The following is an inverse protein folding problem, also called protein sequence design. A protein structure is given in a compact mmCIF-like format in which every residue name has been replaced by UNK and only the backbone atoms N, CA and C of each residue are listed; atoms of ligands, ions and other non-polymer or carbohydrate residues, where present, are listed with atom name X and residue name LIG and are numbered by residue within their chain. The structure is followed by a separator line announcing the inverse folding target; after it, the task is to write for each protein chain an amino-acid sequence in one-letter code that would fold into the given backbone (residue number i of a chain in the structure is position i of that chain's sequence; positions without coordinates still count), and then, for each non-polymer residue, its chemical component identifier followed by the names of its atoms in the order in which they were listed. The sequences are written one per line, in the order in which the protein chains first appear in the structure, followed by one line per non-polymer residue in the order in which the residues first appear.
data_IF_511807544117
#
_entry.id   IF_511807544117
#
_cell.length_a   1.000
_cell.length_b   1.000
_cell.length_c   1.000
_cell.angle_alpha   90.00
_cell.angle_beta   90.00
_cell.angle_gamma   90.00
#
_symmetry.space_group_name_H-M   'P 1'
#
loop_
_entity.id
_entity.type
_entity.pdbx_description
1 polymer ?
#
# COMPACT_ATOMS: atom_id res chain seq x y z
N UNK A 1 -13.45 9.71 -8.56
CA UNK A 1 -12.89 10.46 -8.40
C UNK A 1 -11.98 10.85 -7.14
N UNK A 2 -10.92 10.98 -7.44
CA UNK A 2 -9.99 11.10 -6.40
C UNK A 2 -9.65 12.27 -5.25
N UNK A 3 -10.29 11.85 -4.01
CA UNK A 3 -10.10 12.50 -2.69
C UNK A 3 -9.32 13.30 -2.77
N UNK A 4 -9.38 14.64 -2.77
CA UNK A 4 -8.58 16.07 -2.63
C UNK A 4 -8.31 16.08 -0.71
N UNK A 5 -7.18 16.54 -0.43
CA UNK A 5 -7.17 16.71 0.59
C UNK A 5 -7.41 17.64 1.10
N UNK A 6 -8.07 18.75 0.73
CA UNK A 6 -9.28 19.79 1.25
C UNK A 6 -10.50 19.63 1.10
N UNK A 7 -10.82 18.48 0.66
CA UNK A 7 -12.28 17.79 0.76
C UNK A 7 -12.43 16.95 1.99
N UNK A 8 -11.38 16.69 2.63
CA UNK A 8 -11.32 15.19 3.98
C UNK A 8 -11.22 16.44 5.11
N UNK A 9 -12.26 16.63 5.59
CA UNK A 9 -12.82 17.82 6.46
C UNK A 9 -13.10 17.25 7.77
N UNK A 10 -12.83 15.56 8.07
CA UNK A 10 -12.48 14.96 9.14
C UNK A 10 -11.38 14.47 9.70
N UNK A 11 -10.18 15.19 9.00
CA UNK A 11 -8.51 14.53 8.84
C UNK A 11 -8.81 15.60 10.30
N UNK A 12 -7.74 15.14 11.22
CA UNK A 12 -7.40 16.04 12.68
C UNK A 12 -5.97 16.61 11.71
N UNK A 13 -5.81 18.16 12.15
CA UNK A 13 -4.74 19.18 12.22
C UNK A 13 -3.57 17.62 11.93
N UNK A 14 -3.15 16.89 12.28
CA UNK A 14 -1.84 16.25 12.50
C UNK A 14 -1.31 15.39 11.06
N UNK A 15 -2.85 14.87 11.26
CA UNK A 15 -3.13 14.16 10.19
C UNK A 15 -3.04 14.67 8.28
N UNK A 16 -3.59 16.09 8.91
CA UNK A 16 -3.34 16.82 7.37
C UNK A 16 -1.91 17.14 7.06
N UNK A 17 -1.41 17.81 7.78
CA UNK A 17 -0.10 17.95 7.58
C UNK A 17 1.02 17.18 7.63
N UNK A 18 1.16 15.90 7.83
CA UNK A 18 1.86 14.78 7.18
C UNK A 18 1.31 14.20 6.68
N UNK A 19 -0.29 13.93 5.83
CA UNK A 19 -0.74 13.97 4.59
C UNK A 19 0.14 14.80 3.37
N UNK A 20 -0.04 15.87 3.66
CA UNK A 20 0.39 17.42 2.77
C UNK A 20 1.60 16.82 2.25
N UNK A 21 2.52 16.41 3.33
CA UNK A 21 4.56 16.26 3.00
C UNK A 21 4.19 15.18 2.08
N UNK A 22 3.40 14.02 2.02
CA UNK A 22 3.72 12.70 1.36
C UNK A 22 3.09 13.15 0.20
N UNK A 23 2.06 13.98 -0.16
CA UNK A 23 1.08 14.41 -1.65
C UNK A 23 1.45 15.62 -2.24
N UNK A 24 2.57 16.71 -1.75
CA UNK A 24 2.58 18.05 -2.36
C UNK A 24 3.66 18.40 -2.06
N UNK A 25 4.78 17.83 -0.86
CA UNK A 25 6.13 18.10 -0.42
C UNK A 25 7.22 17.44 -1.84
N UNK A 26 6.64 15.68 -0.74
CA UNK A 26 7.27 14.65 -1.84
C UNK A 26 7.00 14.25 -2.93
N UNK A 27 7.14 13.10 -3.29
CA UNK A 27 6.71 12.07 -4.78
C UNK A 27 6.32 13.16 -6.17
N UNK A 28 5.02 13.05 -6.85
CA UNK A 28 5.10 13.96 -8.00
C UNK A 28 4.78 15.10 -7.40
N UNK A 29 4.20 15.35 -6.56
CA UNK A 29 4.04 16.93 -5.54
C UNK A 29 2.65 17.43 -6.18
N UNK A 30 1.50 16.72 -7.21
CA UNK A 30 0.37 17.18 -7.16
C UNK A 30 -0.56 16.14 -6.70
N UNK A 31 -0.76 15.93 -5.40
CA UNK A 31 -2.04 15.76 -4.34
C UNK A 31 -1.72 14.07 -4.83
N UNK A 32 -0.55 13.66 -5.49
CA UNK A 32 -1.09 11.85 -5.50
C UNK A 32 0.36 11.82 -4.88
N UNK A 33 0.46 10.07 -4.46
CA UNK A 33 1.22 9.23 -3.59
C UNK A 33 2.17 8.22 -4.33
N UNK A 34 3.38 8.24 -4.63
CA UNK A 34 4.54 7.27 -5.00
C UNK A 34 4.99 6.63 -3.31
N UNK A 35 4.98 5.68 -3.40
CA UNK A 35 5.62 4.88 -2.21
C UNK A 35 6.29 3.73 -2.48
N UNK A 36 7.51 3.78 -2.02
CA UNK A 36 8.71 2.17 -2.17
C UNK A 36 8.45 2.11 -0.79
N UNK A 37 8.29 0.60 -0.68
CA UNK A 37 7.74 -0.29 0.32
C UNK A 37 8.93 -1.74 0.29
N UNK A 38 9.75 -1.71 1.56
CA UNK A 38 10.69 -2.76 1.47
C UNK A 38 10.61 -3.33 2.84
N UNK A 39 8.94 -4.03 3.33
CA UNK A 39 8.56 -4.49 4.28
C UNK A 39 8.46 -6.23 3.89
N UNK A 40 8.41 -6.44 2.89
CA UNK A 40 8.68 -8.01 1.71
C UNK A 40 9.64 -8.55 2.81
N UNK A 41 11.14 -8.15 3.13
CA UNK A 41 11.83 -8.87 3.28
C UNK A 41 11.60 -9.64 5.23
N UNK A 42 10.57 -9.27 5.85
CA UNK A 42 9.96 -10.08 6.80
C UNK A 42 8.58 -10.81 6.06
N UNK A 43 7.59 -10.12 5.07
CA UNK A 43 6.69 -10.43 4.73
C UNK A 43 7.19 -11.73 3.92
N UNK A 44 8.09 -11.88 2.68
CA UNK A 44 8.44 -12.56 1.80
C UNK A 44 9.60 -13.98 1.88
N UNK A 45 10.18 -12.99 3.31
CA UNK A 45 11.45 -13.43 3.71
C UNK A 45 12.70 -12.92 2.43
N UNK A 46 14.27 -13.53 2.22
CA UNK A 46 15.50 -12.70 1.98
C UNK A 46 15.42 -12.94 0.66
N UNK A 47 14.70 -14.28 0.12
CA UNK A 47 14.57 -14.27 -1.30
C UNK A 47 14.42 -13.77 -2.44
N UNK A 48 13.21 -12.18 -1.78
CA UNK A 48 13.00 -11.69 -2.88
C UNK A 48 14.54 -10.48 -3.14
N UNK A 49 15.49 -10.80 -2.75
CA UNK A 49 16.39 -9.81 -2.48
C UNK A 49 17.70 -10.64 -3.17
N UNK A 50 17.46 -12.20 -3.91
CA UNK A 50 18.16 -12.78 -5.02
C UNK A 50 18.17 -12.15 -6.33
N UNK A 51 17.16 -11.29 -6.95
CA UNK A 51 17.00 -10.69 -8.10
C UNK A 51 18.07 -9.36 -8.23
N UNK A 52 18.09 -9.08 -7.23
CA UNK A 52 19.05 -7.47 -7.49
C UNK A 52 19.79 -7.69 -5.78
N UNK A 53 21.24 -8.47 -5.88
CA UNK A 53 22.40 -8.79 -4.54
C UNK A 53 22.54 -7.39 -3.90
N UNK A 54 22.31 -6.40 -4.63
CA UNK A 54 22.59 -4.78 -3.64
C UNK A 54 21.50 -4.34 -3.13
N UNK A 55 20.17 -4.67 -3.51
CA UNK A 55 19.09 -4.82 -2.79
C UNK A 55 19.17 -5.11 -1.03
N UNK A 56 20.24 -6.31 -1.18
CA UNK A 56 20.10 -6.63 0.36
C UNK A 56 20.77 -5.95 1.44
N UNK A 57 21.14 -4.71 0.91
CA UNK A 57 21.42 -3.68 2.30
C UNK A 57 20.25 -2.74 1.76
N UNK A 58 19.88 -2.46 2.91
CA UNK A 58 18.43 -1.11 2.89
C UNK A 58 18.97 -0.01 2.52
N UNK A 59 20.29 0.59 2.64
CA UNK A 59 20.58 1.59 2.26
C UNK A 59 20.54 1.92 0.50
N UNK A 60 20.35 0.62 -0.20
CA UNK A 60 19.91 0.78 -1.68
C UNK A 60 18.78 1.33 -1.85
N UNK A 61 17.45 0.98 -0.87
CA UNK A 61 16.11 1.34 -0.96
C UNK A 61 16.25 2.68 -0.98
N UNK A 62 17.15 3.24 0.62
CA UNK A 62 17.35 4.46 1.18
C UNK A 62 17.37 5.36 0.10
N UNK A 63 18.85 5.06 -0.51
CA UNK A 63 18.97 6.26 -1.74
C UNK A 63 17.96 5.85 -2.87
N UNK A 64 17.67 4.78 -3.59
CA UNK A 64 16.81 4.99 -4.49
C UNK A 64 15.07 5.88 -4.30
N UNK A 65 14.80 5.61 -2.53
CA UNK A 65 13.58 6.99 -2.52
C UNK A 65 14.57 8.20 -2.20
N UNK A 66 15.29 8.57 -1.56
CA UNK A 66 15.83 10.06 -2.29
C UNK A 66 15.94 10.49 -3.23
N UNK A 67 16.79 9.59 -4.12
CA UNK A 67 17.49 10.70 -5.36
C UNK A 67 16.15 10.11 -6.52
N UNK A 68 15.02 9.58 -6.29
CA UNK A 68 13.89 8.52 -7.07
C UNK A 68 12.47 10.03 -6.60
N UNK A 69 12.93 10.72 -5.56
CA UNK A 69 11.81 11.69 -5.51
C UNK A 69 10.73 10.96 -4.70
N UNK A 70 10.63 9.66 -4.17
CA UNK A 70 9.66 9.02 -3.32
C UNK A 70 8.48 10.40 -2.19
N UNK A 71 7.16 9.82 -2.44
CA UNK A 71 6.47 10.23 -1.38
C UNK A 71 6.79 10.05 -0.07
N UNK A 72 7.11 8.81 0.10
CA UNK A 72 7.86 8.37 1.52
C UNK A 72 8.17 6.16 0.92
N UNK A 73 8.60 6.34 2.35
CA UNK A 73 9.71 4.45 2.10
C UNK A 73 8.81 3.99 2.91
N UNK A 74 8.10 2.86 3.02
CA UNK A 74 7.42 2.05 4.00
C UNK A 74 8.27 0.75 4.17
N UNK A 75 8.66 0.45 5.83
CA UNK A 75 9.24 -0.20 6.18
C UNK A 75 9.19 -0.73 7.88
N UNK A 76 9.97 -1.95 8.65
CA UNK A 76 9.62 -1.49 9.81
C UNK A 76 10.63 -1.93 10.52
N UNK A 77 10.08 -1.31 12.14
CA UNK A 77 11.25 -0.85 12.79
C UNK A 77 12.39 -0.97 13.08
N UNK A 78 12.62 -2.07 12.78
CA UNK A 78 14.20 -2.95 12.98
C UNK A 78 15.53 -1.87 12.06
N UNK A 79 14.69 -1.64 10.40
CA UNK A 79 15.17 -1.30 9.27
C UNK A 79 15.25 0.57 9.78
N UNK A 80 13.83 0.54 10.26
CA UNK A 80 13.88 2.47 10.49
C UNK A 80 14.93 2.83 11.30
N UNK A 81 15.38 1.96 12.33
CA UNK A 81 16.17 2.57 13.51
C UNK A 81 17.67 2.29 13.42
N UNK A 82 18.06 1.56 12.33
CA UNK A 82 19.29 1.25 11.96
C UNK A 82 19.91 2.32 10.76
N UNK A 83 18.69 2.47 9.89
CA UNK A 83 19.37 2.99 8.61
C UNK A 83 18.39 4.40 8.54
N UNK A 84 17.16 4.81 8.76
CA UNK A 84 17.17 6.19 8.77
C UNK A 84 17.43 7.88 9.28
N UNK A 85 18.92 7.22 10.19
CA UNK A 85 19.77 8.61 10.51
C UNK A 85 19.82 9.77 9.07
N UNK A 86 20.47 9.33 8.46
CA UNK A 86 21.13 10.19 7.43
C UNK A 86 20.11 10.72 6.31
N UNK A 87 18.69 9.79 6.40
CA UNK A 87 17.90 10.75 5.65
C UNK A 87 16.28 10.96 6.61
N UNK A 88 16.70 11.10 7.72
CA UNK A 88 16.03 11.87 8.60
C UNK A 88 15.60 13.21 7.95
N UNK A 89 14.03 13.77 8.04
CA UNK A 89 13.78 14.83 7.42
C UNK A 89 13.82 14.98 5.89
N UNK A 90 14.76 14.03 5.19
CA UNK A 90 14.63 14.45 3.65
C UNK A 90 13.71 13.05 2.99
N UNK A 91 13.36 12.10 3.29
CA UNK A 91 12.61 10.94 2.98
C UNK A 91 11.40 10.62 4.22
N UNK A 92 10.25 10.94 3.67
CA UNK A 92 9.44 10.68 4.72
C UNK A 92 9.44 9.38 5.11
N UNK A 93 8.77 8.93 6.20
CA UNK A 93 9.22 7.70 6.81
C UNK A 93 7.30 6.86 6.65
N UNK A 94 6.94 5.75 6.23
CA UNK A 94 6.05 4.78 6.41
C UNK A 94 6.36 3.64 7.63
N UNK A 95 6.03 4.20 8.67
CA UNK A 95 6.55 2.80 9.66
C UNK A 95 5.48 1.34 10.22
N UNK A 96 5.65 0.62 9.45
CA UNK A 96 4.37 -0.90 9.14
C UNK A 96 4.69 -1.08 10.70
N UNK A 97 3.61 -1.17 11.21
CA UNK A 97 3.72 -1.95 13.14
C UNK A 97 3.29 -2.90 12.95
N UNK A 98 2.84 -3.63 11.72
CA UNK A 98 2.71 -5.60 12.06
C UNK A 98 2.78 -6.25 10.69
N UNK A 99 3.25 -7.27 10.99
CA UNK A 99 3.76 -8.20 10.00
C UNK A 99 3.78 -9.71 10.64
N UNK A 100 3.91 -10.50 9.35
CA UNK A 100 4.38 -12.00 9.60
C UNK A 100 4.93 -12.69 8.59
N UNK A 101 5.81 -13.73 8.86
CA UNK A 101 6.23 -14.25 7.46
C UNK A 101 5.25 -15.46 6.84
N UNK A 102 5.80 -15.27 5.54
CA UNK A 102 4.81 -16.66 4.89
C UNK A 102 5.22 -17.56 4.95
N UNK A 103 5.95 -18.53 6.24
CA UNK A 103 6.21 -19.40 6.60
C UNK A 103 5.19 -20.34 6.74
N UNK A 104 4.72 -20.04 7.67
CA UNK A 104 2.87 -20.39 7.57
C UNK A 104 2.14 -19.88 6.50
N UNK A 105 0.93 -21.25 6.40
CA UNK A 105 0.21 -20.67 5.32
C UNK A 105 -0.83 -20.01 5.56
N UNK A 106 -1.28 -18.96 4.92
CA UNK A 106 -2.19 -17.75 4.71
C UNK A 106 -3.96 -18.21 5.16
N UNK A 107 -3.98 -19.53 5.35
CA UNK A 107 -5.48 -20.45 5.63
C UNK A 107 -5.69 -19.70 7.42
N UNK A 108 -4.71 -18.88 7.96
CA UNK A 108 -5.46 -18.53 9.06
C UNK A 108 -4.32 -16.82 9.29
N UNK A 109 -4.28 -15.92 8.17
CA UNK A 109 -4.01 -14.91 8.10
C UNK A 109 -3.92 -14.14 9.47
N UNK A 110 -2.62 -13.77 10.14
CA UNK A 110 -2.83 -12.20 11.18
C UNK A 110 -1.36 -11.86 11.20
N UNK A 111 -1.25 -10.55 11.14
CA UNK A 111 -0.44 -9.93 11.22
C UNK A 111 -0.01 -9.10 12.59
N UNK A 112 0.43 -9.44 13.90
CA UNK A 112 0.72 -9.32 15.19
C UNK A 112 1.86 -7.82 15.14
N UNK A 113 1.31 -6.97 15.83
CA UNK A 113 1.80 -5.87 16.00
C UNK A 113 3.52 -6.35 16.44
N UNK A 114 4.33 -5.13 15.81
CA UNK A 114 5.66 -5.11 15.84
C UNK A 114 6.30 -3.79 15.88
N UNK A 115 5.63 -2.78 16.13
CA UNK A 115 5.44 -1.44 16.39
C UNK A 115 4.77 -0.89 17.38
N UNK A 116 4.63 0.10 17.62
CA UNK A 116 3.44 1.08 18.18
C UNK A 116 3.62 2.55 17.32
N UNK A 117 2.41 3.23 17.30
CA UNK A 117 2.39 4.47 16.75
C UNK A 117 3.43 5.48 17.41
N UNK A 118 3.25 5.57 18.79
CA UNK A 118 4.56 6.23 19.56
C UNK A 118 5.69 5.56 18.64
N UNK A 119 6.31 4.39 18.61
CA UNK A 119 7.73 4.41 18.03
C UNK A 119 7.70 5.12 16.49
N UNK A 120 6.58 5.49 15.72
CA UNK A 120 6.30 5.77 14.49
C UNK A 120 6.20 7.85 14.60
N UNK A 121 6.11 7.97 16.11
CA UNK A 121 6.29 9.66 16.45
C UNK A 121 7.49 9.74 16.67
N UNK A 122 8.24 8.90 17.60
CA UNK A 122 9.44 8.95 18.23
C UNK A 122 10.65 8.85 17.02
N UNK A 123 9.92 8.38 15.49
CA UNK A 123 11.26 7.79 14.73
C UNK A 123 10.57 9.44 13.75
N UNK A 124 9.77 10.11 13.99
CA UNK A 124 9.72 11.17 13.04
C UNK A 124 8.85 10.97 11.95
N UNK A 125 8.02 9.79 11.76
CA UNK A 125 7.28 9.21 10.43
C UNK A 125 6.07 10.12 10.04
N UNK A 126 5.83 9.87 8.97
CA UNK A 126 5.19 10.80 8.36
C UNK A 126 3.37 10.14 8.48
N UNK A 127 3.92 8.86 8.29
CA UNK A 127 2.58 7.82 8.24
C UNK A 127 3.03 6.40 8.91
N UNK A 128 2.11 5.60 9.42
CA UNK A 128 2.04 4.20 9.75
C UNK A 128 1.41 3.14 8.85
N UNK A 129 2.14 2.37 8.60
CA UNK A 129 1.42 1.15 7.95
C UNK A 129 0.74 -0.28 8.73
N UNK A 130 -0.75 -0.78 8.35
CA UNK A 130 -0.74 -1.70 9.03
C UNK A 130 -1.46 -2.56 7.98
N UNK A 131 -1.05 -4.00 8.62
CA UNK A 131 -1.63 -5.20 7.32
C UNK A 131 -2.97 -5.53 8.22
N UNK A 132 -4.12 -5.66 7.40
CA UNK A 132 -5.91 -6.38 7.16
C UNK A 132 -5.70 -7.34 6.78
N UNK A 133 -6.11 -8.56 7.35
CA UNK A 133 -6.19 -9.64 6.32
C UNK A 133 -8.34 -9.81 6.08
N UNK A 134 -8.88 -8.87 5.28
CA UNK A 134 -10.22 -9.28 5.11
C UNK A 134 -10.22 -10.79 4.95
N UNK A 135 -11.49 -11.42 5.87
CA UNK A 135 -12.29 -12.61 5.18
C UNK A 135 -11.21 -13.83 5.93
N UNK A 136 -9.82 -13.63 6.78
CA UNK A 136 -9.56 -14.51 7.35
C UNK A 136 -9.73 -14.73 8.99
N UNK A 137 -9.91 -16.26 9.02
CA UNK A 137 -10.24 -16.81 10.33
C UNK A 137 -10.07 -15.96 11.60
N UNK A 138 -9.07 -15.06 11.78
CA UNK A 138 -8.61 -14.52 12.57
C UNK A 138 -9.03 -12.79 13.06
N UNK A 139 -9.93 -12.45 11.77
CA UNK A 139 -10.60 -11.38 11.39
C UNK A 139 -10.79 -10.51 13.16
N UNK A 140 -11.35 -11.51 13.79
CA UNK A 140 -11.61 -10.98 15.23
C UNK A 140 -10.32 -9.88 15.95
N UNK A 141 -9.51 -11.02 15.98
CA UNK A 141 -7.90 -10.47 16.80
C UNK A 141 -7.33 -9.50 15.98
N UNK A 142 -7.34 -9.49 14.60
CA UNK A 142 -7.06 -8.54 13.44
C UNK A 142 -8.26 -7.08 13.54
N UNK A 143 -8.84 -7.35 13.70
CA UNK A 143 -10.04 -5.46 13.80
C UNK A 143 -9.99 -5.20 15.95
N UNK A 144 -9.66 -6.12 16.48
CA UNK A 144 -9.33 -5.78 17.78
C UNK A 144 -7.85 -5.10 18.03
N UNK A 145 -6.98 -5.35 17.44
CA UNK A 145 -5.59 -4.69 16.91
C UNK A 145 -5.73 -3.55 16.05
N UNK A 146 -6.42 -3.49 15.23
CA UNK A 146 -6.73 -2.90 14.54
C UNK A 146 -7.12 -0.99 15.32
N UNK A 147 -8.29 -1.38 16.12
CA UNK A 147 -9.10 -0.29 16.86
C UNK A 147 -7.64 0.06 17.89
N UNK A 148 -7.02 -0.54 18.28
CA UNK A 148 -6.44 0.36 19.27
C UNK A 148 -5.22 1.14 18.63
N UNK A 149 -4.85 0.43 17.55
CA UNK A 149 -3.55 1.26 16.32
C UNK A 149 -4.69 2.57 15.94
N UNK A 150 -5.98 2.78 15.52
CA UNK A 150 -6.27 3.33 14.96
C UNK A 150 -6.92 4.60 16.08
N UNK A 151 -7.02 4.08 17.44
CA UNK A 151 -7.31 5.18 18.46
C UNK A 151 -5.99 5.76 18.76
N UNK A 152 -5.26 4.99 18.35
CA UNK A 152 -3.41 5.56 18.74
C UNK A 152 -2.90 6.90 17.64
N UNK A 153 -3.42 6.40 16.28
CA UNK A 153 -2.90 7.48 15.41
C UNK A 153 -4.13 8.55 15.46
N UNK A 154 -5.72 8.44 15.86
CA UNK A 154 -5.94 10.06 15.96
C UNK A 154 -6.05 10.79 16.77
N UNK A 155 -5.24 10.21 18.11
CA UNK A 155 -4.79 10.61 19.39
C UNK A 155 -3.31 11.37 19.00
N UNK A 156 -2.35 11.14 18.34
CA UNK A 156 -0.46 11.35 17.66
C UNK A 156 -1.51 12.51 16.25
N UNK A 157 -2.48 12.45 15.50
CA UNK A 157 -2.65 13.24 14.22
C UNK A 157 -1.54 12.40 13.12
N UNK A 158 -1.80 10.79 13.46
CA UNK A 158 -0.56 9.99 12.62
C UNK A 158 -1.70 9.83 11.67
N UNK A 159 -1.88 9.65 10.32
CA UNK A 159 -2.06 8.83 8.92
C UNK A 159 -1.91 7.40 8.75
N UNK A 160 -2.93 6.84 9.01
CA UNK A 160 -3.15 5.75 8.89
C UNK A 160 -2.92 4.62 7.66
N UNK A 161 -2.32 4.18 6.85
CA UNK A 161 -2.10 3.74 5.62
C UNK A 161 -2.16 2.30 5.76
N UNK A 162 -3.26 1.53 5.66
CA UNK A 162 -3.78 -0.11 5.78
C UNK A 162 -3.52 -1.02 4.03
N UNK A 163 -3.01 -1.89 4.18
CA UNK A 163 -2.67 -2.97 3.84
C UNK A 163 -3.84 -3.85 3.33
N UNK A 164 -4.57 -3.81 2.90
CA UNK A 164 -6.06 -4.03 2.75
C UNK A 164 -5.89 -5.30 2.15
N UNK A 165 -5.81 -6.83 2.71
CA UNK A 165 -5.54 -8.23 1.85
C UNK A 165 -6.39 -9.05 2.13
N UNK A 166 -7.24 -9.39 1.19
CA UNK A 166 -8.36 -10.65 1.20
C UNK A 166 -7.71 -11.91 1.84
N UNK A 167 -7.91 -12.39 2.70
CA UNK A 167 -6.94 -13.76 2.95
C UNK A 167 -7.86 -15.05 3.73
N UNK A 168 -7.09 -16.03 3.26
CA UNK A 168 -8.30 -16.94 3.88
C UNK A 168 -9.19 -18.13 2.95
N UNK A 169 -9.29 -19.37 3.24
CA UNK A 169 -9.72 -20.34 2.72
C UNK A 169 -11.32 -20.22 2.42
N UNK A 170 -12.22 -19.16 2.90
CA UNK A 170 -13.42 -18.22 3.00
C UNK A 170 -13.31 -17.34 1.73
N UNK A 171 -12.44 -16.97 1.28
CA UNK A 171 -11.98 -16.38 -0.03
C UNK A 171 -11.88 -16.78 -1.06
N UNK A 172 -10.92 -17.88 -0.93
CA UNK A 172 -10.54 -18.72 -2.27
C UNK A 172 -11.74 -18.97 -2.50
N UNK A 173 -12.62 -19.72 -1.62
CA UNK A 173 -14.05 -20.47 -1.86
C UNK A 173 -14.85 -19.66 -2.93
N UNK A 174 -14.76 -17.99 -3.00
CA UNK A 174 -15.48 -17.18 -3.62
C UNK A 174 -14.49 -16.12 -4.80
N UNK A 175 -14.03 -17.08 -5.28
CA UNK A 175 -13.51 -16.40 -6.97
C UNK A 175 -12.24 -16.06 -6.39
N UNK A 176 -11.46 -16.39 -5.29
CA UNK A 176 -10.16 -16.15 -5.13
C UNK A 176 -9.73 -14.39 -3.93
N UNK A 177 -8.14 -14.49 -3.53
CA UNK A 177 -8.17 -13.16 -3.43
C UNK A 177 -7.71 -11.59 -3.64
N UNK A 178 -7.26 -12.10 -5.54
CA UNK A 178 -7.29 -10.48 -6.07
C UNK A 178 -8.75 -10.54 -7.12
N UNK A 179 -9.94 -11.41 -7.05
CA UNK A 179 -11.33 -11.23 -7.55
C UNK A 179 -11.79 -10.06 -7.52
N UNK A 180 -12.19 -9.06 -8.03
CA UNK A 180 -12.92 -7.90 -8.45
C UNK A 180 -13.81 -7.88 -6.83
N UNK A 181 -15.26 -8.85 -6.64
CA UNK A 181 -14.98 -9.02 -5.33
C UNK A 181 -14.38 -8.85 -4.58
N UNK A 182 -13.31 -9.45 -4.22
CA UNK A 182 -12.66 -10.09 -2.85
C UNK A 182 -11.81 -8.44 -2.93
N UNK A 183 -11.14 -8.16 -3.26
CA UNK A 183 -10.33 -6.70 -3.21
C UNK A 183 -11.62 -5.57 -3.26
N UNK A 184 -12.88 -5.31 -4.15
CA UNK A 184 -13.64 -4.25 -3.76
C UNK A 184 -14.24 -4.69 -2.22
N UNK A 185 -14.12 -5.71 -1.80
CA UNK A 185 -14.67 -6.01 -0.50
C UNK A 185 -13.99 -5.29 0.55
N UNK A 186 -12.43 -5.58 0.65
CA UNK A 186 -11.11 -4.99 1.33
C UNK A 186 -11.21 -3.70 0.99
N UNK A 187 -11.56 -3.11 0.15
CA UNK A 187 -11.39 -1.58 0.01
C UNK A 187 -12.64 -0.62 0.93
N UNK A 188 -13.77 -1.34 1.14
CA UNK A 188 -14.81 -1.15 1.42
C UNK A 188 -14.72 -1.37 3.24
N UNK A 189 -14.06 -2.61 3.78
CA UNK A 189 -13.46 -2.81 5.14
C UNK A 189 -12.76 -1.84 6.01
N UNK A 190 -11.71 -1.72 4.90
CA UNK A 190 -11.00 -0.43 5.45
C UNK A 190 -11.32 0.94 5.28
N UNK A 191 -12.02 1.28 4.51
CA UNK A 191 -13.21 2.84 4.75
C UNK A 191 -13.96 2.63 5.89
N UNK A 192 -14.57 1.26 6.03
CA UNK A 192 -15.40 1.91 7.24
C UNK A 192 -14.76 0.72 8.90
N UNK A 193 -13.45 0.63 8.42
CA UNK A 193 -13.23 0.81 9.30
C UNK A 193 -11.94 1.77 10.57
N UNK A 194 -12.15 2.83 9.30
CA UNK A 194 -11.03 4.20 9.69
C UNK A 194 -9.69 4.09 8.64
N UNK A 195 -9.50 3.73 7.85
CA UNK A 195 -8.32 4.10 7.35
C UNK A 195 -8.38 5.69 6.61
N UNK A 196 -7.55 6.11 6.66
CA UNK A 196 -6.96 7.48 6.01
C UNK A 196 -6.60 6.82 4.34
N UNK A 197 -5.87 5.90 4.17
CA UNK A 197 -5.49 5.58 3.03
C UNK A 197 -5.46 3.99 2.66
N UNK A 198 -5.98 3.64 1.93
CA UNK A 198 -5.36 2.32 1.48
C UNK A 198 -5.10 1.62 0.35
N UNK A 199 -4.18 0.30 0.25
CA UNK A 199 -3.45 -0.20 -0.20
C UNK A 199 -3.96 -1.38 -0.51
N UNK A 200 -3.84 -1.73 -2.10
CA UNK A 200 -4.80 -2.51 -2.47
C UNK A 200 -3.84 -3.39 -3.64
N UNK A 201 -4.45 -4.81 -4.00
CA UNK A 201 -3.92 -4.71 -5.21
C UNK A 201 -4.46 -4.88 -6.48
N UNK A 202 -4.14 -4.44 -7.46
CA UNK A 202 -5.18 -4.57 -8.81
C UNK A 202 -5.99 -5.50 -8.65
N UNK A 203 -7.09 -5.58 -9.23
CA UNK A 203 -8.51 -6.53 -9.02
C UNK A 203 -7.95 -7.24 -10.85
N UNK A 204 -7.96 -8.47 -10.28
CA UNK A 204 -8.11 -9.44 -11.40
C UNK A 204 -9.63 -9.59 -11.92
N UNK A 205 -9.80 -8.66 -13.24
CA UNK A 205 -10.95 -8.52 -14.19
C UNK A 205 -11.42 -9.75 -14.97
N UNK A 206 -10.47 -10.28 -15.46
CA UNK A 206 -10.41 -11.29 -16.24
C UNK A 206 -10.60 -13.30 -15.42
N UNK A 207 -11.15 -12.65 -14.07
CA UNK A 207 -10.59 -13.89 -13.00
C UNK A 207 -11.59 -15.13 -14.28
N UNK A 208 -10.63 -16.16 -13.88
CA UNK A 208 -10.56 -17.60 -14.55
C UNK A 208 -11.94 -18.38 -13.34
N UNK A 209 -12.14 -18.22 -12.01
CA UNK A 209 -12.71 -18.50 -11.45
C UNK A 209 -14.19 -17.49 -10.72
N UNK A 210 -14.42 -16.55 -11.84
CA UNK A 210 -15.22 -15.49 -11.70
C UNK A 210 -16.97 -16.35 -11.26
N UNK A 211 -17.34 -17.66 -12.24
CA UNK A 211 -18.53 -18.18 -11.48
C UNK A 211 -18.75 -18.56 -10.05
N UNK A 212 -17.28 -18.74 -9.39
CA UNK A 212 -17.17 -18.77 -7.75
C UNK A 212 -17.62 -17.67 -6.89
N UNK A 213 -17.53 -16.03 -7.16
CA UNK A 213 -18.18 -15.21 -6.87
C UNK A 213 -19.24 -15.20 -6.46
N UNK A 214 -19.75 -14.30 -5.34
CA UNK A 214 -20.82 -14.27 -4.98
C UNK A 214 -21.98 -13.04 -5.98
N UNK A 215 -22.88 -13.32 -6.06
CA UNK A 215 -24.03 -12.53 -7.18
C UNK A 215 -23.67 -10.81 -6.29
N UNK A 216 -23.70 -9.64 -7.24
CA UNK A 216 -23.96 -9.99 -8.52
C UNK A 216 -22.85 -10.03 -9.01
N UNK A 217 -21.19 -9.89 -8.46
CA UNK A 217 -20.11 -10.10 -9.32
C UNK A 217 -19.76 -11.33 -10.37
N UNK A 218 -20.16 -12.43 -10.07
CA UNK A 218 -19.85 -13.48 -11.11
C UNK A 218 -21.19 -13.16 -12.16
N UNK A 219 -21.76 -12.20 -12.11
CA UNK A 219 -22.37 -11.56 -13.70
C UNK A 219 -22.33 -10.59 -14.21
N UNK A 220 -21.52 -9.66 -13.73
CA UNK A 220 -20.96 -8.56 -13.92
C UNK A 220 -19.70 -8.89 -15.24
N UNK A 221 -19.55 -7.68 -16.04
CA UNK A 221 -18.76 -7.51 -16.46
C UNK A 221 -17.46 -6.36 -16.77
N UNK A 222 -16.21 -6.83 -16.57
CA UNK A 222 -15.33 -5.62 -15.75
C UNK A 222 -14.12 -6.13 -16.88
N UNK A 223 -13.92 -4.20 -17.48
CA UNK A 223 -12.80 -4.32 -17.56
C UNK A 223 -11.73 -3.83 -16.87
N UNK A 224 -10.67 -3.61 -17.08
CA UNK A 224 -9.77 -3.32 -16.10
C UNK A 224 -9.86 -2.05 -15.76
N UNK A 225 -9.57 -0.64 -16.53
CA UNK A 225 -10.86 0.74 -15.85
C UNK A 225 -11.98 0.44 -15.26
N UNK A 226 -12.65 -0.60 -15.57
CA UNK A 226 -14.04 -0.17 -14.57
C UNK A 226 -13.64 -1.29 -13.32
N UNK A 227 -12.91 -2.03 -13.71
CA UNK A 227 -12.79 -3.06 -12.32
C UNK A 227 -11.94 -2.14 -11.22
N UNK A 228 -11.02 -1.51 -11.07
CA UNK A 228 -10.03 -0.55 -10.87
C UNK A 228 -11.43 0.64 -10.43
N UNK A 229 -11.80 1.38 -11.18
CA UNK A 229 -12.89 2.19 -10.84
C UNK A 229 -14.00 1.69 -9.63
N UNK A 230 -14.38 0.52 -9.69
CA UNK A 230 -15.35 0.28 -8.90
C UNK A 230 -14.92 0.15 -7.64
N UNK A 231 -13.41 -0.46 -7.78
CA UNK A 231 -12.73 -0.49 -5.97
C UNK A 231 -12.14 0.59 -5.87
N UNK A 232 -12.22 1.53 -6.51
CA UNK A 232 -12.15 3.02 -5.82
C UNK A 232 -13.11 3.73 -5.20
N UNK A 233 -14.17 3.51 -5.94
CA UNK A 233 -16.04 4.04 -5.40
C UNK A 233 -16.55 3.50 -4.21
N UNK A 234 -16.00 1.74 -4.18
CA UNK A 234 -15.72 1.00 -3.04
C UNK A 234 -15.14 1.88 -1.57
N UNK A 235 -13.70 2.53 -2.01
CA UNK A 235 -13.68 2.94 -0.98
C UNK A 235 -13.61 4.10 0.01
N UNK A 236 -14.91 4.91 -0.63
CA UNK A 236 -15.41 5.96 -0.22
C UNK A 236 -14.83 7.47 0.04
N UNK A 237 -14.05 7.27 1.17
CA UNK A 237 -13.44 8.81 1.25
C UNK A 237 -12.05 8.47 1.96
N UNK A 238 -11.34 6.88 2.09
CA UNK A 238 -10.60 6.70 1.45
C UNK A 238 -9.62 6.47 0.65
N UNK A 239 -8.33 7.44 0.77
CA UNK A 239 -7.35 7.46 -0.53
C UNK A 239 -6.91 6.34 -0.69
N UNK A 240 -6.92 5.92 -1.79
CA UNK A 240 -6.28 4.61 -2.64
C UNK A 240 -4.87 4.53 -3.23
N UNK A 241 -4.46 3.58 -3.07
CA UNK A 241 -2.95 3.16 -3.53
C UNK A 241 -2.95 1.98 -4.08
N UNK A 242 -2.41 1.34 -5.25
CA UNK A 242 -2.26 0.25 -6.05
C UNK A 242 -0.91 -0.10 -5.78
N UNK A 243 -0.63 -1.27 -5.58
CA UNK A 243 0.45 -2.27 -5.96
C UNK A 243 0.70 -2.66 -7.30
N UNK A 244 2.15 -2.66 -7.39
CA UNK A 244 2.79 -3.50 -8.49
C UNK A 244 2.93 -5.23 -8.52
N UNK A 245 2.26 -5.58 -7.31
CA UNK A 245 2.76 -7.01 -7.43
C UNK A 245 4.17 -7.94 -7.50
N UNK A 246 3.77 -9.05 -7.83
CA UNK A 246 5.07 -9.38 -8.55
C UNK A 246 5.60 -8.97 -8.94
N UNK A 247 7.41 -8.32 -9.64
CA UNK A 247 8.62 -8.24 -10.59
C UNK A 247 7.62 -8.36 -12.11
N UNK A 248 7.19 -7.71 -12.88
CA UNK A 248 6.27 -7.58 -14.48
C UNK A 248 7.29 -6.52 -15.20
N UNK A 249 7.03 -6.54 -16.56
CA UNK A 249 7.39 -6.06 -17.52
C UNK A 249 7.29 -4.50 -17.17
N UNK A 250 8.49 -3.28 -18.24
CA UNK A 250 8.00 -2.24 -17.85
C UNK A 250 7.01 -1.56 -18.18
N UNK A 251 6.64 -2.11 -19.57
CA UNK A 251 5.01 -1.93 -20.40
C UNK A 251 4.21 -2.31 -19.09
N UNK A 252 3.95 -3.19 -18.73
CA UNK A 252 3.16 -3.58 -18.40
C UNK A 252 2.77 -2.65 -16.72
N UNK A 253 3.93 -2.67 -16.38
CA UNK A 253 4.01 -2.08 -15.34
C UNK A 253 3.47 -0.52 -15.50
N UNK A 254 3.77 0.33 -16.25
CA UNK A 254 3.25 1.28 -16.44
C UNK A 254 2.00 1.75 -17.01
N UNK A 255 1.67 0.63 -17.95
CA UNK A 255 0.31 0.26 -17.97
C UNK A 255 -0.59 0.42 -17.11
N UNK A 256 -0.53 -0.58 -16.33
CA UNK A 256 -0.99 -0.73 -15.19
C UNK A 256 -1.11 0.81 -14.26
N UNK A 257 -0.12 0.97 -13.68
CA UNK A 257 0.06 2.63 -13.61
C UNK A 257 -0.72 3.73 -13.99
N UNK A 258 -1.06 3.56 -15.79
CA UNK A 258 -1.53 4.38 -16.15
C UNK A 258 -3.06 4.12 -15.70
N UNK A 259 -3.70 3.42 -16.33
CA UNK A 259 -4.95 3.07 -15.73
C UNK A 259 -5.41 3.27 -14.42
N UNK A 260 -4.30 2.70 -13.44
CA UNK A 260 -4.78 3.28 -11.66
C UNK A 260 -5.19 4.24 -11.64
N UNK A 261 -4.19 5.70 -12.18
CA UNK A 261 -4.41 7.01 -12.02
C UNK A 261 -5.13 7.42 -12.87
N UNK A 262 -5.55 7.00 -14.00
CA UNK A 262 -6.92 7.33 -14.85
C UNK A 262 -8.05 7.05 -13.93
N UNK A 263 -8.31 6.24 -13.67
CA UNK A 263 -9.55 5.57 -12.73
C UNK A 263 -9.66 6.53 -11.46
N UNK A 264 -8.45 7.44 -11.04
CA UNK A 264 -8.77 8.55 -9.89
C UNK A 264 -8.17 7.42 -8.53
N UNK A 265 -7.34 6.78 -8.50
CA UNK A 265 -5.96 6.36 -7.74
C UNK A 265 -5.44 7.50 -6.95
N UNK A 266 -5.34 7.68 -5.33
CA UNK A 266 -4.06 8.98 -5.11
C UNK A 266 -3.24 8.48 -5.57
N UNK A 267 -2.64 7.38 -5.67
CA UNK A 267 -0.80 6.82 -5.77
C UNK A 267 -0.99 5.32 -6.07
N UNK A 268 0.23 5.13 -6.17
CA UNK A 268 1.10 3.75 -6.56
C UNK A 268 2.12 3.34 -5.43
N UNK A 269 1.82 2.11 -4.75
CA UNK A 269 2.85 1.60 -4.41
C UNK A 269 4.01 0.51 -5.08
N UNK A 270 5.24 0.67 -5.32
CA UNK A 270 5.85 -0.17 -6.43
C UNK A 270 7.11 -0.98 -5.69
N UNK A 271 7.37 -1.89 -4.91
CA UNK A 271 8.26 -2.47 -4.59
C UNK A 271 9.04 -3.44 -5.50
N UNK A 272 8.92 -4.85 -5.28
CA UNK A 272 9.77 -5.28 -6.25
C UNK A 272 10.01 -4.95 -7.64
N UNK A 273 8.82 -4.48 -8.45
CA UNK A 273 9.23 -3.57 -9.26
C UNK A 273 9.92 -3.01 -9.69
N UNK A 274 10.85 -1.59 -8.99
CA UNK A 274 11.78 -0.99 -8.57
C UNK A 274 12.43 -1.36 -8.01
N UNK A 275 13.15 -1.96 -6.68
CA UNK A 275 14.32 -2.58 -6.34
C UNK A 275 14.77 -3.45 -6.31
N UNK A 276 14.48 -4.73 -7.16
CA UNK A 276 14.79 -5.94 -7.65
C UNK A 276 15.35 -5.72 -9.13
N UNK A 277 16.13 -4.53 -9.80
CA UNK A 277 16.39 -3.38 -10.53
C UNK A 277 17.69 -3.35 -10.44
N UNK A 278 18.60 -3.45 -11.05
CA UNK A 278 20.13 -1.82 -11.22
C UNK A 278 19.64 -0.55 -10.68
N UNK A 279 20.36 0.16 -9.83
CA UNK A 279 19.86 1.37 -9.47
C UNK A 279 19.26 2.82 -10.33
N UNK A 280 20.13 2.56 -11.10
CA UNK A 280 19.85 3.38 -12.86
C UNK A 280 18.47 3.25 -13.27
N UNK A 281 18.35 2.06 -13.66
CA UNK A 281 17.06 1.59 -14.16
C UNK A 281 16.02 1.80 -13.49
N UNK A 282 15.98 1.58 -11.84
CA UNK A 282 15.32 1.86 -10.89
C UNK A 282 14.50 3.44 -11.01
N UNK A 283 15.72 4.22 -11.03
CA UNK A 283 15.52 5.78 -11.09
C UNK A 283 14.56 5.95 -12.61
N UNK A 284 15.67 5.57 -13.64
CA UNK A 284 14.27 6.02 -14.80
C UNK A 284 13.36 5.31 -14.83
N UNK A 285 12.73 4.32 -14.18
CA UNK A 285 11.36 3.74 -14.23
C UNK A 285 10.39 4.82 -13.32
N UNK A 286 10.79 5.03 -12.17
CA UNK A 286 10.77 6.10 -11.22
C UNK A 286 10.06 7.16 -12.15
N UNK A 287 11.09 8.07 -12.51
CA UNK A 287 10.93 8.83 -13.21
C UNK A 287 9.37 8.83 -14.10
N UNK A 288 9.31 7.60 -15.16
CA UNK A 288 8.87 7.62 -16.24
C UNK A 288 6.91 6.61 -15.46
N UNK A 289 7.30 6.56 -14.24
CA UNK A 289 5.98 6.46 -13.04
C UNK A 289 5.20 7.39 -12.73
N UNK A 290 6.34 8.87 -12.32
CA UNK A 290 5.83 10.14 -11.93
C UNK A 290 5.63 10.94 -13.12
N UNK A 291 6.06 11.09 -14.25
CA UNK A 291 5.43 11.56 -15.40
C UNK A 291 3.91 10.83 -15.58
N UNK A 292 3.37 10.25 -15.64
CA UNK A 292 2.07 9.61 -15.87
C UNK A 292 1.64 9.80 -14.81
N UNK A 293 1.73 10.15 -13.38
CA UNK A 293 1.03 10.27 -12.05
C UNK A 293 1.04 12.06 -12.34
N UNK A 294 1.91 12.66 -12.86
CA UNK A 294 1.73 14.40 -12.61
C UNK A 294 0.69 14.63 -14.18
N UNK A 295 0.70 13.79 -14.99
CA UNK A 295 -0.39 14.00 -16.39
C UNK A 295 -1.94 13.87 -16.24
N UNK A 296 -2.31 13.27 -14.71
CA UNK A 296 -3.71 12.62 -14.06
C UNK A 296 -4.27 14.01 -13.25
#
# INVERSE_FOLDING_TARGET
MRPKLDELDHLSHGKRARLYRLLYEHGPGNGTMLLLPIDQGLEHGPVDFFANPAALDPEYQWRLALEGGYSGIALHIGLAEKYMRKYAGKVPLVLKLNGKTNIPSDAQAFSPQTATVEDAVRLGADAVGYTLYVGSPRQDADFIQFHKIRADCEKYGMPLIVWSYPRGEAVEKKGGRDSVYAVDYAARVADELGADVVKLNVPEFDNPRKAEEPKPYNTLQFDYASAVRKVIQSAGRTMVLFSGGSKISDEDLLEKARICMEQGATGLIFGRNMWQRPFEEALALTEKIKEIMRSV
#
